data_IF_480475277608
#
_entry.id   IF_480475277608
#
_cell.length_a   1.000
_cell.length_b   1.000
_cell.length_c   1.000
_cell.angle_alpha   90.00
_cell.angle_beta   90.00
_cell.angle_gamma   90.00
#
_symmetry.space_group_name_H-M   'P 1'
#
loop_
_entity.id
_entity.type
_entity.pdbx_description
1 polymer ?
#
# COMPACT_ATOMS: atom_id res chain seq x y z
N UNK A 1 -11.05 -14.23 -5.93
CA UNK A 1 -11.07 -13.02 -6.13
C UNK A 1 -10.67 -11.81 -5.01
N UNK A 2 -8.97 -11.90 -5.36
CA UNK A 2 -8.46 -10.79 -4.18
C UNK A 2 -8.83 -10.00 -3.92
N UNK A 3 -9.63 -9.81 -2.51
CA UNK A 3 -9.74 -8.19 -2.38
C UNK A 3 -8.28 -7.98 -1.92
N UNK A 4 -7.62 -7.02 -1.99
CA UNK A 4 -6.44 -6.60 -1.98
C UNK A 4 -6.86 -5.17 -0.88
N UNK A 5 -8.17 -4.86 -0.87
CA UNK A 5 -8.12 -4.14 -0.23
C UNK A 5 -7.40 -2.47 0.16
N UNK A 6 -7.27 -2.13 -1.47
CA UNK A 6 -6.89 -0.94 -1.73
C UNK A 6 -7.62 0.54 -1.22
N UNK A 7 -8.72 0.34 -1.33
CA UNK A 7 -9.85 1.41 -0.70
C UNK A 7 -11.03 1.37 -0.52
N UNK A 8 -11.52 1.79 0.48
CA UNK A 8 -13.40 0.85 0.89
C UNK A 8 -13.88 2.28 0.02
N UNK A 9 -14.88 1.60 -0.93
CA UNK A 9 -15.90 2.31 -1.22
C UNK A 9 -16.97 2.72 -0.38
N UNK A 10 -17.04 1.92 0.48
CA UNK A 10 -18.32 2.07 1.31
C UNK A 10 -18.49 1.56 3.00
N UNK A 11 -17.54 3.01 3.34
CA UNK A 11 -17.45 2.15 4.41
C UNK A 11 -18.23 2.87 5.69
N UNK A 12 -17.83 1.76 6.74
CA UNK A 12 -19.05 1.41 7.26
C UNK A 12 -18.61 1.91 9.10
N UNK A 13 -19.30 2.62 9.99
CA UNK A 13 -18.73 3.45 11.28
C UNK A 13 -18.43 2.36 12.52
N UNK A 14 -17.42 1.90 12.86
CA UNK A 14 -17.14 1.11 13.48
C UNK A 14 -18.28 0.75 15.13
N UNK A 15 -18.74 2.16 14.71
CA UNK A 15 -19.50 1.90 16.01
C UNK A 15 -21.00 1.71 16.23
N UNK A 16 -21.41 2.88 15.32
CA UNK A 16 -23.12 2.54 15.03
C UNK A 16 -23.72 1.98 13.26
N UNK A 17 -22.48 1.27 12.39
CA UNK A 17 -22.71 0.70 11.47
C UNK A 17 -23.05 1.20 10.70
N UNK A 18 -23.79 2.99 10.69
CA UNK A 18 -24.41 3.20 9.51
C UNK A 18 -22.97 3.75 8.33
N UNK A 19 -23.60 4.00 7.29
CA UNK A 19 -22.58 4.56 5.98
C UNK A 19 -21.67 5.87 6.55
N UNK A 20 -20.63 5.78 6.01
CA UNK A 20 -19.63 7.30 6.08
C UNK A 20 -20.05 7.71 5.25
N UNK A 21 -19.92 9.51 5.34
CA UNK A 21 -19.79 9.91 4.21
C UNK A 21 -18.32 10.57 3.76
N UNK A 22 -18.35 10.81 2.27
CA UNK A 22 -16.87 11.04 1.97
C UNK A 22 -16.65 12.93 2.34
N UNK A 23 -16.13 13.66 2.68
CA UNK A 23 -15.55 15.06 2.74
C UNK A 23 -14.32 15.45 2.30
N UNK A 24 -14.32 16.50 1.77
CA UNK A 24 -12.71 17.17 1.80
C UNK A 24 -12.44 17.70 2.79
N UNK A 25 -11.41 17.88 3.42
CA UNK A 25 -10.45 18.34 4.26
C UNK A 25 -8.67 18.89 3.95
N UNK A 26 -8.46 19.98 3.42
CA UNK A 26 -7.40 20.28 2.98
C UNK A 26 -6.14 20.25 4.18
N UNK A 27 -6.52 20.47 5.01
CA UNK A 27 -5.40 19.78 6.79
C UNK A 27 -5.30 18.90 6.27
N UNK A 28 -5.40 17.49 5.97
CA UNK A 28 -5.31 15.93 5.62
C UNK A 28 -4.48 16.10 4.46
N UNK A 29 -3.56 14.92 4.20
CA UNK A 29 -2.67 14.88 3.19
C UNK A 29 -3.18 14.52 1.95
N UNK A 30 -4.43 13.36 1.98
CA UNK A 30 -5.36 13.56 0.61
C UNK A 30 -6.03 14.21 0.51
N UNK A 31 -6.78 15.08 1.32
CA UNK A 31 -7.64 16.45 1.19
C UNK A 31 -9.21 15.75 1.24
N UNK A 32 -8.75 14.56 1.94
CA UNK A 32 -10.22 13.44 2.18
C UNK A 32 -10.04 12.67 3.41
N UNK A 33 -11.18 12.74 3.84
CA UNK A 33 -11.91 11.75 4.83
C UNK A 33 -13.23 11.65 4.89
N UNK A 34 -13.77 10.63 5.50
CA UNK A 34 -14.46 9.75 5.81
C UNK A 34 -15.02 10.20 7.13
N UNK A 35 -16.71 10.54 7.07
CA UNK A 35 -17.30 11.24 8.85
C UNK A 35 -18.86 10.09 8.71
N UNK A 36 -19.06 10.19 10.22
CA UNK A 36 -20.33 9.24 10.22
C UNK A 36 -20.82 10.99 10.66
N UNK A 37 -22.19 10.59 9.75
CA UNK A 37 -23.07 11.98 10.34
C UNK A 37 -24.39 11.22 11.01
N UNK A 38 -24.05 10.29 12.01
CA UNK A 38 -25.82 9.81 12.71
C UNK A 38 -25.33 10.85 13.75
N UNK A 39 -26.14 11.20 14.58
CA UNK A 39 -26.26 12.31 15.63
C UNK A 39 -25.76 11.44 17.21
N UNK A 40 -26.69 10.35 17.16
CA UNK A 40 -26.44 9.34 18.40
C UNK A 40 -25.08 8.57 18.74
N UNK A 41 -23.99 8.94 17.30
CA UNK A 41 -23.05 7.95 17.61
C UNK A 41 -22.16 8.82 18.51
N UNK A 42 -21.11 8.15 19.42
CA UNK A 42 -19.83 9.30 19.47
C UNK A 42 -18.87 9.34 19.08
N UNK A 43 -19.28 8.95 17.66
CA UNK A 43 -18.10 9.46 16.08
C UNK A 43 -18.68 10.26 15.34
N UNK A 44 -19.45 10.79 16.18
CA UNK A 44 -20.16 12.03 15.53
C UNK A 44 -19.41 13.26 14.51
N UNK A 45 -19.28 13.55 13.71
CA UNK A 45 -18.31 14.47 12.74
C UNK A 45 -17.09 13.84 12.98
N UNK A 46 -16.59 13.01 13.88
CA UNK A 46 -15.33 12.18 13.84
C UNK A 46 -14.60 12.11 12.37
N UNK A 47 -13.30 12.27 12.47
CA UNK A 47 -12.47 12.22 10.97
C UNK A 47 -12.13 10.89 10.84
N UNK A 48 -11.98 9.73 9.84
CA UNK A 48 -11.70 8.64 9.62
C UNK A 48 -10.84 8.63 8.10
N UNK A 49 -9.72 8.46 8.21
CA UNK A 49 -8.83 8.31 7.17
C UNK A 49 -9.29 7.79 5.89
N UNK A 50 -9.08 7.99 4.92
CA UNK A 50 -9.59 7.59 3.23
C UNK A 50 -9.18 5.93 3.19
N UNK A 51 -7.69 5.84 4.05
CA UNK A 51 -6.76 4.64 4.27
C UNK A 51 -7.47 3.63 4.82
N UNK A 52 -8.29 3.96 5.59
CA UNK A 52 -8.84 2.77 6.93
C UNK A 52 -8.96 1.49 6.47
N UNK A 53 -8.21 0.85 7.16
CA UNK A 53 -8.29 -0.83 6.30
C UNK A 53 -7.99 -1.36 5.15
N UNK A 54 -6.68 -0.11 4.68
CA UNK A 54 -6.50 -0.99 3.27
C UNK A 54 -4.99 -0.71 3.27
N UNK A 55 -4.82 -1.37 1.76
CA UNK A 55 -3.17 -1.54 1.68
C UNK A 55 -2.23 -0.24 1.99
N UNK A 56 -2.90 1.42 1.89
CA UNK A 56 -2.24 2.56 1.96
C UNK A 56 -1.96 3.14 3.16
N UNK A 57 -2.63 2.20 4.19
CA UNK A 57 -2.54 2.82 5.82
C UNK A 57 -1.15 2.40 6.01
N UNK A 58 -0.77 3.88 7.21
CA UNK A 58 0.38 4.15 7.93
C UNK A 58 1.54 5.34 6.75
N UNK A 59 0.94 5.03 5.38
CA UNK A 59 1.87 5.64 4.23
C UNK A 59 2.05 7.23 4.49
N UNK A 60 3.26 7.53 4.87
CA UNK A 60 3.34 9.27 5.09
C UNK A 60 3.45 10.40 4.03
N UNK A 61 2.94 9.00 2.59
CA UNK A 61 2.88 10.05 1.51
C UNK A 61 1.26 10.56 0.70
N UNK A 62 1.31 11.23 0.30
CA UNK A 62 -0.06 11.16 -0.77
C UNK A 62 -0.39 10.19 -1.29
N UNK A 63 -1.66 9.78 -1.70
CA UNK A 63 -1.87 8.55 -2.84
C UNK A 63 -1.28 8.96 -3.84
N UNK A 64 -1.10 9.89 -4.96
CA UNK A 64 -0.41 10.47 -5.52
C UNK A 64 1.01 9.75 -6.14
N UNK A 65 1.64 10.38 -4.80
CA UNK A 65 2.72 10.23 -4.57
C UNK A 65 3.25 8.43 -4.85
N UNK A 66 2.45 7.78 -4.06
CA UNK A 66 2.22 6.73 -4.03
C UNK A 66 2.08 5.76 -4.82
N UNK A 67 1.37 6.10 -5.52
CA UNK A 67 1.07 5.78 -7.10
C UNK A 67 2.37 6.16 -7.74
N UNK A 68 2.78 6.83 -7.65
CA UNK A 68 3.83 7.30 -8.13
C UNK A 68 4.82 6.05 -8.28
N UNK A 69 5.22 6.15 -6.91
CA UNK A 69 6.07 4.98 -6.40
C UNK A 69 5.76 3.42 -6.87
N UNK A 70 4.62 3.53 -6.99
CA UNK A 70 4.27 2.01 -7.32
C UNK A 70 4.63 1.55 -8.85
N UNK A 71 4.02 2.81 -9.84
CA UNK A 71 4.63 2.49 -11.08
C UNK A 71 6.14 2.43 -11.52
N UNK A 72 6.82 3.16 -10.44
CA UNK A 72 8.24 3.19 -10.91
C UNK A 72 8.93 1.90 -10.33
N UNK A 73 8.40 1.30 -9.39
CA UNK A 73 8.18 0.06 -8.76
C UNK A 73 8.43 -1.37 -9.93
N UNK A 74 7.16 -0.87 -10.89
CA UNK A 74 6.40 -1.72 -11.61
C UNK A 74 7.73 -1.75 -12.86
N UNK A 75 8.64 -0.59 -12.83
CA UNK A 75 9.52 0.00 -13.92
C UNK A 75 10.58 -0.48 -13.64
N UNK A 76 10.82 -1.36 -12.54
CA UNK A 76 12.41 -2.32 -12.22
C UNK A 76 13.24 -0.63 -11.71
N UNK A 77 12.72 0.39 -11.18
CA UNK A 77 13.51 1.32 -11.26
C UNK A 77 14.00 1.38 -9.41
N UNK A 78 15.29 1.43 -9.58
CA UNK A 78 16.44 1.15 -8.03
C UNK A 78 15.58 2.42 -7.45
N UNK A 79 15.67 2.20 -5.64
CA UNK A 79 15.48 3.17 -4.56
C UNK A 79 16.36 4.05 -4.64
N UNK A 80 17.75 3.53 -4.79
CA UNK A 80 18.50 5.19 -5.28
C UNK A 80 18.61 6.16 -6.22
N UNK A 81 17.84 5.74 -7.89
CA UNK A 81 17.75 6.41 -8.89
C UNK A 81 16.24 7.38 -8.14
N UNK A 82 14.63 6.59 -7.87
CA UNK A 82 13.90 6.97 -7.38
C UNK A 82 14.15 8.33 -6.57
N UNK A 83 14.83 8.36 -5.40
CA UNK A 83 14.94 8.79 -4.39
C UNK A 83 16.27 10.42 -5.39
N UNK A 84 17.29 10.02 -5.66
CA UNK A 84 17.69 10.81 -6.57
C UNK A 84 16.58 11.87 -7.99
N UNK A 85 16.14 11.22 -8.60
CA UNK A 85 15.57 11.55 -9.90
C UNK A 85 14.27 12.27 -9.46
N UNK A 86 13.55 11.93 -8.54
CA UNK A 86 12.02 12.19 -8.33
C UNK A 86 12.13 12.91 -7.14
N UNK A 87 12.67 13.28 -5.88
CA UNK A 87 13.25 13.41 -4.60
C UNK A 87 12.01 12.65 -3.35
N UNK A 88 11.71 11.61 -3.93
CA UNK A 88 11.10 11.14 -2.98
C UNK A 88 12.00 10.74 -2.14
N UNK A 89 11.28 10.90 -0.06
CA UNK A 89 12.23 10.84 0.79
C UNK A 89 12.16 8.78 0.46
N UNK A 90 13.48 8.54 1.29
CA UNK A 90 13.86 7.35 1.46
C UNK A 90 13.05 6.12 1.87
N UNK A 91 12.89 6.71 3.55
CA UNK A 91 11.90 5.95 3.94
C UNK A 91 10.26 5.86 3.58
N UNK A 92 9.47 6.65 2.79
CA UNK A 92 8.39 6.74 1.69
C UNK A 92 8.89 5.25 0.77
N UNK A 93 10.19 5.47 0.27
CA UNK A 93 10.04 4.52 -1.17
C UNK A 93 10.30 3.28 -0.52
N UNK A 94 11.04 3.11 0.25
CA UNK A 94 11.69 1.53 1.35
C UNK A 94 9.66 0.93 1.77
N UNK A 95 9.31 1.83 2.53
CA UNK A 95 8.01 1.19 3.30
C UNK A 95 6.83 0.95 1.92
N UNK A 96 6.49 1.60 0.99
CA UNK A 96 5.80 1.32 -0.34
C UNK A 96 6.70 -0.25 -0.82
N UNK A 97 7.64 0.47 -1.42
CA UNK A 97 8.20 -1.46 -1.85
C UNK A 97 8.41 -2.44 -1.27
N UNK A 98 8.71 -2.26 0.47
CA UNK A 98 8.62 -3.39 1.52
C UNK A 98 6.99 -3.97 1.51
N UNK A 99 5.81 -2.76 1.28
CA UNK A 99 4.48 -3.36 1.76
C UNK A 99 4.03 -4.34 -0.10
N UNK A 100 4.86 -4.23 -1.58
CA UNK A 100 4.58 -4.80 -2.27
C UNK A 100 5.42 -5.75 -2.25
N UNK A 101 6.39 -6.34 -1.91
CA UNK A 101 7.38 -7.31 -1.84
C UNK A 101 6.55 -8.56 -0.81
N UNK A 102 5.67 -8.24 0.23
CA UNK A 102 5.10 -8.93 0.93
C UNK A 102 3.67 -9.40 0.21
N UNK A 103 2.78 -8.53 -0.93
CA UNK A 103 2.06 -8.92 -1.64
C UNK A 103 2.23 -10.01 -2.57
N UNK A 104 3.59 -9.55 -3.16
CA UNK A 104 4.20 -10.56 -4.14
C UNK A 104 4.48 -11.85 -3.61
N UNK A 105 5.09 -12.11 -2.33
CA UNK A 105 5.56 -12.98 -1.81
C UNK A 105 4.25 -13.78 -1.74
N UNK A 106 3.07 -13.08 -1.07
CA UNK A 106 2.27 -13.69 -1.02
C UNK A 106 1.51 -14.40 -2.06
N UNK A 107 1.32 -14.43 -3.62
CA UNK A 107 0.79 -14.66 -4.56
C UNK A 107 1.88 -15.58 -5.24
N UNK A 108 3.21 -15.39 -4.84
CA UNK A 108 3.71 -16.32 -5.46
C UNK A 108 3.81 -17.65 -4.39
N UNK A 109 3.17 -17.90 -3.18
CA UNK A 109 3.35 -18.58 -2.38
C UNK A 109 2.06 -19.57 -2.99
N UNK A 110 0.96 -18.96 -3.08
CA UNK A 110 -0.43 -18.99 -3.54
C UNK A 110 -0.30 -19.77 -4.97
N UNK A 111 0.39 -18.92 -6.05
CA UNK A 111 0.62 -19.46 -7.50
C UNK A 111 2.44 -19.80 -7.69
N UNK A 112 2.90 -20.71 -6.98
CA UNK A 112 4.44 -21.09 -7.24
C UNK A 112 4.69 -21.07 -8.89
N UNK A 113 5.42 -20.08 -9.45
CA UNK A 113 6.29 -20.08 -10.57
C UNK A 113 6.97 -21.40 -10.33
N UNK A 114 6.98 -21.99 -11.06
CA UNK A 114 7.81 -23.34 -11.75
C UNK A 114 8.73 -22.75 -11.76
N UNK A 115 10.04 -22.86 -11.23
CA UNK A 115 11.37 -22.50 -11.66
C UNK A 115 11.89 -24.36 -12.16
N UNK A 116 11.51 -24.31 -13.45
CA UNK A 116 11.96 -25.10 -14.12
C UNK A 116 10.95 -26.48 -14.52
N UNK A 117 11.84 -27.66 -14.63
CA UNK A 117 10.79 -28.97 -15.24
C UNK A 117 11.66 -30.00 -15.31
N UNK A 118 11.55 -31.32 -15.35
CA UNK A 118 11.79 -32.57 -15.70
C UNK A 118 12.88 -32.55 -17.18
N UNK A 119 14.48 -32.91 -16.39
CA UNK A 119 15.83 -32.21 -17.28
C UNK A 119 16.12 -30.87 -17.04
N UNK A 120 15.45 -29.96 -16.67
CA UNK A 120 16.18 -28.38 -16.67
C UNK A 120 16.79 -27.73 -15.34
N UNK A 121 18.02 -27.83 -15.26
CA UNK A 121 19.06 -27.95 -14.46
C UNK A 121 18.76 -26.20 -14.30
N UNK A 122 17.98 -25.32 -13.47
CA UNK A 122 17.77 -24.30 -12.74
C UNK A 122 19.38 -23.66 -11.64
N UNK A 123 20.13 -22.89 -12.80
CA UNK A 123 21.01 -22.38 -11.83
C UNK A 123 20.25 -20.83 -10.90
N UNK A 124 20.94 -21.12 -9.59
CA UNK A 124 20.42 -20.01 -8.61
C UNK A 124 21.65 -19.05 -8.63
N UNK A 125 21.64 -17.92 -9.36
CA UNK A 125 23.09 -17.31 -8.86
C UNK A 125 23.34 -16.43 -7.67
N UNK A 126 23.69 -17.12 -6.39
CA UNK A 126 23.57 -17.03 -4.92
C UNK A 126 23.90 -15.22 -4.71
N UNK A 127 24.82 -14.70 -5.98
CA UNK A 127 25.12 -13.59 -5.96
C UNK A 127 24.20 -11.88 -5.48
N UNK A 128 22.58 -12.34 -5.35
CA UNK A 128 21.86 -11.88 -5.16
C UNK A 128 21.09 -11.72 -3.81
N UNK A 129 21.17 -12.74 -3.40
CA UNK A 129 21.11 -12.86 -1.89
C UNK A 129 21.86 -11.89 -1.23
N UNK A 130 21.91 -10.74 -0.99
CA UNK A 130 22.22 -9.54 -0.13
C UNK A 130 21.47 -10.13 1.27
N UNK A 131 22.00 -10.46 2.08
CA UNK A 131 21.28 -10.85 3.31
C UNK A 131 20.96 -9.39 4.54
N UNK A 132 19.73 -9.26 4.53
CA UNK A 132 19.38 -8.06 5.69
C UNK A 132 20.09 -8.15 7.04
N UNK A 133 20.75 -7.16 6.81
CA UNK A 133 22.16 -6.61 8.09
C UNK A 133 21.31 -5.25 8.80
N UNK A 134 20.24 -5.59 9.87
CA UNK A 134 19.96 -5.18 10.82
C UNK A 134 20.25 -3.29 10.85
#
# INVERSE_FOLDING_TARGET
MFSYNLLNKFPKCVVCKSGLKLRKKSTLIDKLCWICEKKDCSKYKSNISIRKGSFFINLKSSLLDIFSIIILFSCDKQIKDIIKDYGYGKCVVINVFKKLRVIIKEDLFINPIKLGGPGIVCQVDESFFATDQI
#
